data_IF_085556135145
#
_entry.id   IF_085556135145
#
_cell.length_a   1.000
_cell.length_b   1.000
_cell.length_c   1.000
_cell.angle_alpha   90.00
_cell.angle_beta   90.00
_cell.angle_gamma   90.00
#
_symmetry.space_group_name_H-M   'P 1'
#
loop_
_entity.id
_entity.type
_entity.pdbx_description
1 polymer ?
#
# COMPACT_ATOMS: atom_id res chain seq x y z
N UNK A 1 4.80 28.07 14.12
CA UNK A 1 4.52 28.10 13.10
C UNK A 1 3.10 27.18 13.04
N UNK A 2 1.74 27.16 12.55
CA UNK A 2 0.80 25.79 12.30
C UNK A 2 1.93 25.11 11.71
N UNK A 3 2.28 23.69 11.77
CA UNK A 3 2.27 22.60 11.17
C UNK A 3 1.18 22.10 10.16
N UNK A 4 0.84 23.00 9.46
CA UNK A 4 0.23 22.32 8.34
C UNK A 4 0.91 20.91 7.66
N UNK A 5 0.62 19.90 8.87
CA UNK A 5 0.53 18.57 8.20
C UNK A 5 -0.62 18.55 7.13
N UNK A 6 0.18 18.50 6.06
CA UNK A 6 -0.77 17.62 4.83
C UNK A 6 -1.47 16.51 5.32
N UNK A 7 -2.69 17.07 5.23
CA UNK A 7 -4.08 16.07 5.16
C UNK A 7 -3.22 14.01 4.49
N UNK A 8 -3.30 13.44 5.32
CA UNK A 8 -2.84 11.86 4.79
C UNK A 8 -3.49 12.05 3.73
N UNK A 9 -2.35 11.57 2.38
CA UNK A 9 -3.93 11.19 1.06
C UNK A 9 -4.15 10.09 1.36
N UNK A 10 -5.86 10.73 1.48
CA UNK A 10 -7.10 9.76 1.57
C UNK A 10 -7.21 9.11 0.18
N UNK A 11 -7.05 7.74 0.34
CA UNK A 11 -7.16 6.86 -0.89
C UNK A 11 -8.49 7.14 -1.39
N UNK A 12 -8.61 7.97 -3.23
CA UNK A 12 -9.43 7.82 -3.88
C UNK A 12 -9.29 6.82 -5.19
N UNK A 13 -10.60 7.05 -5.66
CA UNK A 13 -10.50 5.77 -7.23
C UNK A 13 -9.71 6.32 -7.97
N UNK A 14 -9.82 7.73 -8.44
CA UNK A 14 -8.52 8.10 -9.50
C UNK A 14 -6.95 7.34 -9.27
N UNK A 15 -6.94 7.72 -7.66
CA UNK A 15 -5.49 7.16 -7.38
C UNK A 15 -5.42 5.39 -7.67
N UNK A 16 -6.49 5.26 -7.44
CA UNK A 16 -6.16 3.08 -8.06
C UNK A 16 -6.20 3.11 -9.20
N UNK A 17 -6.51 3.94 -10.02
CA UNK A 17 -7.32 4.07 -11.06
C UNK A 17 -5.76 3.75 -12.04
N UNK A 18 -4.77 4.40 -11.15
CA UNK A 18 -3.73 4.59 -11.90
C UNK A 18 -2.56 3.15 -11.69
N UNK A 19 -3.30 2.29 -11.02
CA UNK A 19 -2.15 0.92 -10.95
C UNK A 19 -3.12 0.05 -11.86
N UNK A 20 -2.14 -0.51 -13.01
CA UNK A 20 -2.78 -1.20 -13.79
C UNK A 20 -3.77 -2.29 -13.59
N UNK A 21 -3.93 -3.06 -12.30
CA UNK A 21 -4.62 -3.68 -11.80
C UNK A 21 -6.43 -3.86 -11.65
N UNK A 22 -6.01 -2.48 -10.92
CA UNK A 22 -7.84 -1.57 -10.69
C UNK A 22 -8.25 -0.82 -12.11
N UNK A 23 -6.94 -0.23 -12.94
CA UNK A 23 -7.63 0.93 -13.77
C UNK A 23 -9.07 -0.06 -15.00
N UNK A 24 -9.70 -1.34 -14.94
CA UNK A 24 -10.81 -1.65 -15.69
C UNK A 24 -11.89 -1.88 -14.74
N UNK A 25 -11.43 -1.72 -12.95
CA UNK A 25 -12.37 -2.25 -12.33
C UNK A 25 -13.84 -1.30 -12.54
N UNK A 26 -14.98 -1.14 -12.24
CA UNK A 26 -15.96 -0.78 -12.08
C UNK A 26 -16.00 0.30 -10.77
N UNK A 27 -16.59 1.37 -10.88
CA UNK A 27 -16.80 2.50 -10.08
C UNK A 27 -17.31 2.24 -8.59
N UNK A 28 -18.07 1.32 -8.55
CA UNK A 28 -18.66 0.57 -8.07
C UNK A 28 -17.65 -0.28 -6.94
N UNK A 29 -16.96 -0.89 -7.67
CA UNK A 29 -16.11 -2.46 -6.90
C UNK A 29 -14.93 -1.25 -6.53
N UNK A 30 -14.61 -0.23 -7.29
CA UNK A 30 -12.97 0.80 -6.83
C UNK A 30 -13.64 1.47 -5.27
N UNK A 31 -14.81 2.10 -4.68
CA UNK A 31 -15.45 2.47 -3.89
C UNK A 31 -15.53 1.38 -2.85
N UNK A 32 -16.11 0.43 -2.78
CA UNK A 32 -15.87 -1.04 -2.45
C UNK A 32 -14.90 -1.16 -1.45
N UNK A 33 -13.65 -1.23 -2.41
CA UNK A 33 -12.06 -1.38 -2.24
C UNK A 33 -11.46 -0.39 -1.08
N UNK A 34 -11.93 1.04 -1.51
CA UNK A 34 -11.42 2.06 -0.53
C UNK A 34 -11.82 1.87 0.80
N UNK A 35 -13.31 1.42 1.21
CA UNK A 35 -14.00 1.34 2.15
C UNK A 35 -13.87 -0.13 3.21
N UNK A 36 -13.44 -1.13 2.72
CA UNK A 36 -12.61 -1.81 2.92
C UNK A 36 -11.18 -1.72 3.68
N UNK A 37 -10.57 -0.87 2.89
CA UNK A 37 -9.49 -0.50 3.12
C UNK A 37 -8.59 0.19 4.25
N UNK A 38 -7.50 -0.04 4.73
CA UNK A 38 -7.10 0.86 6.16
C UNK A 38 -5.60 1.79 5.39
N UNK A 39 -5.72 2.67 5.93
CA UNK A 39 -4.60 3.76 5.76
C UNK A 39 -3.28 3.00 6.66
N UNK A 40 -2.08 2.98 5.83
CA UNK A 40 -1.36 2.52 6.86
C UNK A 40 0.00 3.43 6.46
N UNK A 41 0.96 4.22 7.31
CA UNK A 41 1.58 4.96 7.21
C UNK A 41 2.93 4.51 8.07
N UNK A 42 4.22 4.33 7.27
CA UNK A 42 4.91 3.69 7.42
C UNK A 42 5.87 4.88 7.59
N UNK A 43 7.34 5.10 8.74
CA UNK A 43 8.37 5.64 8.39
C UNK A 43 9.68 5.32 7.92
N UNK A 44 10.62 5.47 7.36
CA UNK A 44 11.91 4.75 7.32
C UNK A 44 12.24 3.70 8.05
N UNK A 45 12.56 2.62 7.09
CA UNK A 45 13.40 1.42 7.77
C UNK A 45 12.15 0.66 8.79
N UNK A 46 11.05 1.01 8.85
CA UNK A 46 9.86 0.60 9.32
C UNK A 46 9.45 -1.03 7.83
N UNK A 47 9.15 -2.24 8.93
CA UNK A 47 8.80 -3.24 7.88
C UNK A 47 7.49 -3.23 7.51
N UNK A 48 7.21 -3.14 6.27
CA UNK A 48 5.94 -3.50 6.36
C UNK A 48 5.21 -5.49 6.07
N UNK A 49 6.02 -5.98 5.64
CA UNK A 49 5.53 -7.69 5.73
C UNK A 49 7.29 -8.26 6.46
N UNK A 50 7.24 -9.30 6.77
CA UNK A 50 7.99 -9.98 7.22
C UNK A 50 8.02 -11.45 5.95
N UNK A 51 9.00 -12.09 5.68
CA UNK A 51 9.19 -13.04 4.87
C UNK A 51 8.44 -14.43 5.60
N UNK A 52 7.71 -15.25 4.81
CA UNK A 52 6.88 -16.17 5.73
C UNK A 52 5.99 -15.90 6.58
N UNK A 53 5.53 -14.73 6.41
CA UNK A 53 3.98 -14.23 7.13
C UNK A 53 2.93 -14.34 5.87
N UNK A 54 1.98 -14.98 6.34
CA UNK A 54 0.09 -15.31 5.21
C UNK A 54 0.29 -13.54 4.36
N UNK A 55 0.03 -13.97 3.34
CA UNK A 55 -0.33 -13.35 2.14
C UNK A 55 -2.05 -13.07 2.64
N UNK A 56 -2.45 -12.95 3.31
CA UNK A 56 -3.80 -12.38 3.61
C UNK A 56 -4.48 -10.98 3.37
N UNK A 57 -3.86 -9.86 2.80
CA UNK A 57 -4.27 -8.69 2.14
C UNK A 57 -3.09 -8.12 1.12
N UNK A 58 -3.60 -7.30 0.42
CA UNK A 58 -2.70 -6.67 -0.66
C UNK A 58 -2.63 -5.20 0.21
N UNK A 59 -1.60 -4.96 -0.30
CA UNK A 59 -1.48 -3.26 -0.08
C UNK A 59 -0.99 -2.68 -1.53
N UNK A 60 -1.15 -1.14 -1.81
CA UNK A 60 -1.19 -0.33 -2.62
C UNK A 60 -0.51 0.44 -2.14
N UNK A 61 0.72 0.78 -2.89
CA UNK A 61 2.09 1.92 -2.57
C UNK A 61 1.58 2.86 -3.24
N UNK A 62 1.01 4.38 -2.71
CA UNK A 62 0.28 5.19 -3.30
C UNK A 62 1.10 6.57 -3.44
N UNK A 63 2.51 6.60 -2.43
CA UNK A 63 3.61 7.44 -2.17
C UNK A 63 4.84 7.00 -1.57
N UNK A 64 6.39 7.41 -2.42
CA UNK A 64 6.85 6.99 -1.65
C UNK A 64 7.97 5.78 -2.44
N UNK A 65 8.81 4.90 -1.65
CA UNK A 65 9.23 3.36 -2.21
C UNK A 65 9.84 2.66 -1.33
N UNK A 66 9.45 1.32 -1.47
CA UNK A 66 9.71 0.24 -0.72
C UNK A 66 11.14 -0.45 -1.48
N UNK A 67 11.48 -0.80 -0.37
CA UNK A 67 12.62 -2.02 -0.41
C UNK A 67 12.17 -3.04 -0.17
N UNK A 68 12.50 -4.00 -1.11
CA UNK A 68 12.48 -5.87 -0.61
C UNK A 68 13.67 -6.49 -0.15
N UNK A 69 14.22 -6.90 0.79
CA UNK A 69 15.11 -7.73 0.72
C UNK A 69 14.56 -9.07 1.42
N UNK A 70 15.25 -10.01 0.20
CA UNK A 70 15.15 -11.65 0.17
C UNK A 70 16.69 -12.37 0.85
N UNK A 71 16.09 -13.45 2.24
CA UNK A 71 17.59 -13.30 2.49
C UNK A 71 17.60 -15.29 1.99
N UNK A 72 18.65 -15.38 0.93
CA UNK A 72 18.47 -17.01 0.68
C UNK A 72 19.66 -17.82 1.40
N UNK A 73 19.43 -18.94 2.18
CA UNK A 73 19.98 -19.62 3.04
C UNK A 73 20.63 -20.57 1.82
N UNK A 74 21.63 -20.77 2.17
CA UNK A 74 22.36 -21.92 1.04
C UNK A 74 22.80 -22.85 2.80
N UNK A 75 22.97 -24.10 2.47
CA UNK A 75 23.15 -25.49 3.23
C UNK A 75 24.00 -26.11 2.49
N UNK A 76 25.14 -26.11 3.37
CA UNK A 76 26.82 -26.72 2.20
C UNK A 76 26.21 -28.27 2.74
#
# INVERSE_FOLDING_TARGET
MPNTLKPAPSLHPDRLRCVSVFSKLPEKKLQWLIEQSKDIQLQPSQLLRSEGEPADCVFVLLEGRLHQQFSVWQFS
#
